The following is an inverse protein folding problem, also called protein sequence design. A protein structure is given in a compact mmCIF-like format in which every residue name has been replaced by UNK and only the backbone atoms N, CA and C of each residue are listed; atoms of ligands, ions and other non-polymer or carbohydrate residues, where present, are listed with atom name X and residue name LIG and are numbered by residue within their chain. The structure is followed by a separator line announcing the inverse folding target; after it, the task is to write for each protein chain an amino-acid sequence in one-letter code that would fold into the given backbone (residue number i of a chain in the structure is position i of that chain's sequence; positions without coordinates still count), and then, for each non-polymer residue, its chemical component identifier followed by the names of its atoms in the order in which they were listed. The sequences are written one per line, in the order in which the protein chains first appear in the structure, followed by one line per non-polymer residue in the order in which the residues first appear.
data_IF_394585346636
#
_entry.id   IF_394585346636
#
_cell.length_a   1.000
_cell.length_b   1.000
_cell.length_c   1.000
_cell.angle_alpha   90.00
_cell.angle_beta   90.00
_cell.angle_gamma   90.00
#
_symmetry.space_group_name_H-M   'P 1'
#
loop_
_entity.id
_entity.type
_entity.pdbx_description
1 polymer ?
#
# COMPACT_ATOMS: atom_id res chain seq x y z
N UNK A 1 8.26 -7.52 -23.70
CA UNK A 1 9.21 -6.29 -23.17
C UNK A 1 8.60 -5.50 -21.63
N UNK A 2 8.34 -5.71 -20.94
CA UNK A 2 7.62 -5.71 -20.01
C UNK A 2 8.00 -4.04 -19.49
N UNK A 3 7.50 -3.58 -19.51
CA UNK A 3 7.72 -1.88 -19.46
C UNK A 3 7.37 -1.93 -18.10
N UNK A 4 8.02 -2.09 -16.49
CA UNK A 4 8.11 -1.74 -15.31
C UNK A 4 8.61 -0.33 -15.43
N UNK A 5 7.62 0.19 -15.86
CA UNK A 5 7.56 1.99 -15.19
C UNK A 5 8.08 2.00 -14.28
N UNK A 6 9.21 2.75 -14.36
CA UNK A 6 10.44 3.10 -13.44
C UNK A 6 9.00 4.69 -13.87
N UNK A 7 8.27 4.70 -12.41
CA UNK A 7 7.83 5.67 -11.50
C UNK A 7 8.86 6.21 -10.71
N UNK A 8 9.89 7.23 -12.01
CA UNK A 8 10.72 8.23 -11.87
C UNK A 8 9.79 8.56 -10.17
N UNK A 9 10.31 8.59 -9.29
CA UNK A 9 10.13 9.85 -8.02
C UNK A 9 10.26 11.06 -8.33
N UNK A 10 10.80 11.05 -9.35
CA UNK A 10 11.22 12.93 -10.14
C UNK A 10 9.49 13.65 -9.92
N UNK A 11 8.11 12.76 -10.15
CA UNK A 11 6.93 13.62 -10.71
C UNK A 11 6.19 13.39 -8.99
N UNK A 12 6.46 13.05 -8.05
CA UNK A 12 5.74 12.84 -6.98
C UNK A 12 5.74 14.08 -6.38
N UNK A 13 4.53 14.39 -6.10
CA UNK A 13 3.90 15.60 -5.71
C UNK A 13 3.47 15.49 -4.15
N UNK A 14 3.42 16.09 -3.07
CA UNK A 14 2.98 16.29 -1.50
C UNK A 14 1.38 16.18 -1.90
N UNK A 15 0.50 15.55 -1.08
CA UNK A 15 -0.95 15.19 -1.51
C UNK A 15 -1.27 16.45 -1.14
N UNK A 16 -2.71 16.68 -1.04
CA UNK A 16 -3.86 17.75 -0.73
C UNK A 16 -3.08 18.92 -1.52
N UNK A 17 -2.74 18.47 -2.96
CA UNK A 17 -2.85 19.91 -3.44
C UNK A 17 -1.13 20.53 -3.18
N UNK A 18 -0.38 19.84 -2.92
CA UNK A 18 0.73 19.74 -2.40
C UNK A 18 1.12 20.99 -0.79
N UNK A 19 0.12 20.84 -0.40
CA UNK A 19 -0.05 21.15 1.26
C UNK A 19 0.57 20.16 2.28
N UNK A 20 0.55 18.71 1.87
CA UNK A 20 0.80 17.86 2.56
C UNK A 20 2.13 18.23 3.36
N UNK A 21 2.15 17.76 4.84
CA UNK A 21 3.42 18.00 5.40
C UNK A 21 4.06 17.05 5.87
N UNK A 22 5.45 16.76 5.49
CA UNK A 22 5.82 15.64 6.37
C UNK A 22 5.87 15.55 8.09
N UNK A 23 5.73 14.09 8.23
CA UNK A 23 5.26 13.49 9.54
C UNK A 23 6.37 12.76 10.01
N UNK A 24 6.67 12.88 11.24
CA UNK A 24 7.87 11.37 11.93
C UNK A 24 7.06 10.50 12.30
N UNK A 25 7.22 9.40 12.15
CA UNK A 25 6.84 8.10 13.00
C UNK A 25 8.13 7.16 12.68
N UNK A 26 8.31 5.95 14.00
CA UNK A 26 9.38 5.46 14.46
C UNK A 26 10.96 5.61 13.96
N UNK A 27 10.97 7.45 13.74
CA UNK A 27 12.55 7.97 13.50
C UNK A 27 12.67 8.09 12.41
N UNK A 28 12.09 7.95 11.38
CA UNK A 28 12.17 7.99 9.81
C UNK A 28 10.53 9.78 9.71
N UNK A 29 11.10 10.09 8.86
CA UNK A 29 10.32 11.36 8.34
C UNK A 29 10.05 10.75 6.63
N UNK A 30 8.50 10.98 6.67
CA UNK A 30 7.26 10.49 5.36
C UNK A 30 6.46 11.69 5.40
N UNK A 31 6.59 11.21 4.10
CA UNK A 31 5.36 12.58 3.33
C UNK A 31 4.48 11.83 2.45
N UNK A 32 3.19 11.94 2.30
CA UNK A 32 2.27 11.20 1.81
C UNK A 32 2.04 12.26 0.73
N UNK A 33 2.03 11.53 -0.39
CA UNK A 33 2.34 11.96 -1.82
C UNK A 33 1.07 11.50 -2.93
N UNK A 34 1.00 12.15 -4.00
CA UNK A 34 0.40 12.06 -5.12
C UNK A 34 1.18 11.68 -6.52
N UNK A 35 0.92 11.14 -7.45
CA UNK A 35 1.18 10.97 -8.49
C UNK A 35 0.33 11.15 -9.90
N UNK A 36 0.52 12.27 -10.70
CA UNK A 36 -0.30 13.09 -11.48
C UNK A 36 -0.05 11.89 -12.43
N UNK A 37 0.66 11.67 -13.31
CA UNK A 37 1.13 10.76 -14.56
C UNK A 37 0.17 9.22 -14.12
N UNK A 38 0.37 8.43 -12.87
CA UNK A 38 -0.46 7.25 -12.31
C UNK A 38 -1.89 7.63 -11.92
N UNK A 39 -2.30 8.35 -11.12
CA UNK A 39 -3.24 8.83 -10.59
C UNK A 39 -3.02 8.16 -8.93
N UNK A 40 -1.71 7.64 -8.69
CA UNK A 40 -1.86 7.02 -7.41
C UNK A 40 -1.21 7.99 -6.75
N UNK A 41 -1.17 6.73 -5.29
CA UNK A 41 -1.50 7.55 -3.76
C UNK A 41 -0.14 6.71 -3.40
N UNK A 42 1.29 7.45 -2.85
CA UNK A 42 2.00 6.55 -2.30
C UNK A 42 2.59 7.67 -0.78
N UNK A 43 3.42 6.98 0.07
CA UNK A 43 4.07 7.45 1.12
C UNK A 43 5.53 7.36 0.85
N UNK A 44 5.99 8.41 0.65
CA UNK A 44 7.71 8.71 0.55
C UNK A 44 8.43 8.66 1.82
N UNK A 45 9.71 8.11 2.10
CA UNK A 45 10.75 8.11 2.99
C UNK A 45 11.01 9.00 2.48
N UNK A 46 11.70 10.19 3.52
CA UNK A 46 12.33 11.39 2.99
C UNK A 46 13.90 10.69 3.33
N UNK A 47 14.06 9.95 4.50
CA UNK A 47 15.01 10.05 4.59
C UNK A 47 15.96 8.53 3.88
N UNK A 48 15.18 8.01 3.31
CA UNK A 48 16.15 6.89 1.98
C UNK A 48 15.43 6.95 0.87
N UNK A 49 14.67 8.10 0.71
CA UNK A 49 14.58 8.67 -0.72
C UNK A 49 13.45 7.17 -1.52
N UNK A 50 12.61 6.60 -0.56
CA UNK A 50 11.96 5.72 -1.12
C UNK A 50 10.44 5.60 -0.65
N UNK A 51 9.80 5.62 -2.27
CA UNK A 51 8.44 5.66 -2.12
C UNK A 51 7.53 4.34 -2.02
N UNK A 52 6.54 4.20 -1.06
CA UNK A 52 5.97 3.11 -0.70
C UNK A 52 4.55 3.01 -1.40
N UNK A 53 4.10 2.04 -2.31
CA UNK A 53 2.96 3.07 -3.35
C UNK A 53 1.97 2.08 -2.62
N UNK A 54 2.13 0.87 -1.55
CA UNK A 54 1.07 -0.20 -1.33
C UNK A 54 -0.32 1.34 -0.55
N UNK A 55 -1.31 0.56 -1.12
CA UNK A 55 -2.74 0.94 -0.77
C UNK A 55 -3.00 1.39 0.76
N UNK A 56 -2.48 0.08 1.19
CA UNK A 56 -2.88 -0.02 2.36
C UNK A 56 -1.70 0.05 3.37
N UNK A 57 -0.59 0.57 3.39
CA UNK A 57 0.12 0.84 4.07
C UNK A 57 0.08 2.49 4.90
N UNK A 58 0.37 2.75 6.13
CA UNK A 58 0.19 3.69 6.84
C UNK A 58 1.63 3.81 7.67
N UNK A 59 2.35 4.54 8.03
CA UNK A 59 4.18 3.89 8.40
C UNK A 59 3.33 4.11 9.93
N UNK A 60 2.17 4.96 10.73
CA UNK A 60 2.02 4.70 12.01
C UNK A 60 0.76 3.83 12.17
N UNK A 61 0.18 2.96 11.63
CA UNK A 61 -0.89 2.44 11.60
C UNK A 61 -0.65 0.78 10.94
N UNK A 62 0.00 0.95 9.42
CA UNK A 62 0.61 -0.57 9.45
C UNK A 62 2.00 -0.48 8.73
N UNK A 63 2.66 -0.41 9.34
CA UNK A 63 4.18 -0.53 9.12
C UNK A 63 4.95 -1.73 8.72
N UNK A 64 4.39 -2.85 8.54
CA UNK A 64 4.04 -4.08 8.08
C UNK A 64 4.29 -4.16 6.81
N UNK A 65 3.58 -3.35 6.45
CA UNK A 65 3.07 -3.33 4.69
C UNK A 65 4.19 -2.32 3.94
N UNK A 66 4.98 -1.81 4.14
CA UNK A 66 6.12 -0.97 3.76
C UNK A 66 7.03 -2.09 2.62
N UNK A 67 6.97 -3.68 3.30
CA UNK A 67 8.08 -4.54 2.11
C UNK A 67 6.87 -5.31 1.50
N UNK A 68 5.72 -5.32 1.68
CA UNK A 68 4.55 -6.04 1.08
C UNK A 68 4.50 -5.82 -0.52
N UNK A 69 4.55 -6.79 -0.91
CA UNK A 69 4.51 -6.69 -2.70
C UNK A 69 3.03 -6.68 -2.62
N UNK A 70 2.43 -5.50 -3.06
CA UNK A 70 1.07 -5.71 -3.79
C UNK A 70 0.06 -6.93 -4.48
N UNK A 71 1.01 -7.75 -5.12
CA UNK A 71 0.68 -9.27 -5.89
C UNK A 71 0.93 -10.34 -4.49
N UNK A 72 0.65 -10.24 -3.38
CA UNK A 72 0.41 -10.66 -2.31
C UNK A 72 -0.75 -10.91 -1.82
N UNK A 73 -1.48 -9.49 -1.71
CA UNK A 73 -2.72 -9.11 -1.77
C UNK A 73 -3.91 -9.17 -2.16
N UNK A 74 -3.66 -9.95 -4.10
CA UNK A 74 -4.06 -10.50 -4.75
C UNK A 74 -4.75 -11.62 -5.08
N UNK A 75 -3.53 -12.53 -4.16
CA UNK A 75 -4.42 -13.92 -3.77
C UNK A 75 -5.20 -13.88 -3.37
N UNK A 76 -6.34 -14.86 -4.51
CA UNK A 76 -7.74 -15.01 -4.05
C UNK A 76 -7.60 -16.17 -2.41
N UNK A 77 -7.76 -14.98 -1.29
CA UNK A 77 -8.24 -16.03 -0.06
C UNK A 77 -8.85 -17.40 -0.94
N UNK A 78 -8.16 -18.24 -0.73
CA UNK A 78 -8.43 -20.27 -0.82
C UNK A 78 -9.62 -19.63 0.77
N UNK A 79 -10.52 -19.82 0.02
CA UNK A 79 -12.02 -19.77 0.47
C UNK A 79 -11.91 -21.59 1.36
N UNK A 80 -11.55 -21.59 2.50
CA UNK A 80 -11.78 -22.80 3.32
C UNK A 80 -12.81 -23.28 3.13
N UNK A 81 -13.35 -24.52 3.24
CA UNK A 81 -14.46 -24.94 2.30
C UNK A 81 -15.38 -25.25 4.08
N UNK A 82 -15.86 -24.16 4.39
CA UNK A 82 -17.13 -23.93 4.91
C UNK A 82 -18.00 -24.96 4.95
N UNK A 83 -17.79 -26.42 4.98
CA UNK A 83 -18.72 -27.25 4.87
C UNK A 83 -18.79 -27.84 6.53
N UNK A 84 -19.14 -27.48 7.79
CA UNK A 84 -20.40 -28.33 8.65
C UNK A 84 -21.30 -28.95 8.21
N UNK A 85 -21.04 -30.18 8.25
CA UNK A 85 -22.39 -30.93 8.17
C UNK A 85 -23.59 -30.60 8.93
N UNK A 86 -24.51 -29.77 8.50
CA UNK A 86 -25.71 -29.77 9.26
C UNK A 86 -26.48 -31.06 8.43
N UNK A 87 -26.58 -32.13 9.40
CA UNK A 87 -27.15 -33.28 9.43
C UNK A 87 -28.30 -32.84 9.82
N UNK A 88 -29.28 -32.71 8.60
CA UNK A 88 -30.61 -32.54 8.97
C UNK A 88 -31.36 -33.33 9.59
N UNK A 89 -31.89 -33.16 10.46
CA UNK A 89 -32.80 -34.18 11.71
C UNK A 89 -33.60 -34.49 10.38
N UNK A 90 -34.11 -35.60 9.45
CA UNK A 90 -34.97 -36.13 9.15
C UNK A 90 -35.25 -37.48 9.11
N UNK A 91 -35.65 -38.26 9.89
CA UNK A 91 -36.65 -39.41 9.91
C UNK A 91 -37.27 -40.13 11.25
#
# INVERSE_FOLDING_TARGET
MDAVAHIAADNLVPACGGAEKPFTVSGRQWLYCYHPASGRHCYLDLDNDRPVWHRGFHPAFHPELEFADEAELLRPVERKPDHEELEDFYF
#
